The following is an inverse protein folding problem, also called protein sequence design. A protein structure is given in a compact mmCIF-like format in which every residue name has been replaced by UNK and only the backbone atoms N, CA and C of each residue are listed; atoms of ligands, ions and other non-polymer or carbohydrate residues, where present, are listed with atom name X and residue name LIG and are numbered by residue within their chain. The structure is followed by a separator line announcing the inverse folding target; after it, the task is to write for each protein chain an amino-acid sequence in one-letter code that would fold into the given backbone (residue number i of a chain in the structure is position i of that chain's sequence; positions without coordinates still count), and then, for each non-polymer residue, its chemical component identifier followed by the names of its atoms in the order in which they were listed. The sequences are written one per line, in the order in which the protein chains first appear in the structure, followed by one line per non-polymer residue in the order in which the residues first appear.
data_IF_464349363020
#
_entry.id   IF_464349363020
#
_cell.length_a   1.000
_cell.length_b   1.000
_cell.length_c   1.000
_cell.angle_alpha   90.00
_cell.angle_beta   90.00
_cell.angle_gamma   90.00
#
_symmetry.space_group_name_H-M   'P 1'
#
loop_
_entity.id
_entity.type
_entity.pdbx_description
1 polymer ?
#
# COMPACT_ATOMS: atom_id res chain seq x y z
N UNK A 1 -19.97 -6.56 -26.59
CA UNK A 1 -18.99 -4.93 -26.05
C UNK A 1 -19.47 -4.47 -24.40
N UNK A 2 -18.92 -4.93 -23.73
CA UNK A 2 -19.52 -4.46 -22.68
C UNK A 2 -19.48 -2.91 -21.98
N UNK A 3 -20.87 -2.80 -21.46
CA UNK A 3 -21.31 -1.32 -21.29
C UNK A 3 -20.52 -0.68 -20.49
N UNK A 4 -19.95 0.77 -20.84
CA UNK A 4 -18.77 1.92 -20.16
C UNK A 4 -19.06 1.78 -18.39
N UNK A 5 -20.11 1.46 -18.25
CA UNK A 5 -20.89 2.20 -16.95
C UNK A 5 -20.14 0.67 -16.08
N UNK A 6 -20.41 -0.74 -16.74
CA UNK A 6 -19.86 -1.70 -16.21
C UNK A 6 -18.53 -2.46 -15.72
N UNK A 7 -18.17 -1.82 -17.22
CA UNK A 7 -16.40 -1.54 -17.25
C UNK A 7 -15.54 -0.68 -16.15
N UNK A 8 -16.49 0.22 -15.22
CA UNK A 8 -16.25 1.62 -14.56
C UNK A 8 -16.49 0.41 -13.13
N UNK A 9 -17.54 0.29 -12.70
CA UNK A 9 -18.07 -0.33 -11.42
C UNK A 9 -17.10 -2.06 -11.09
N UNK A 10 -16.50 -2.95 -12.21
CA UNK A 10 -15.60 -3.85 -11.96
C UNK A 10 -14.23 -3.25 -12.00
N UNK A 11 -13.62 -2.39 -12.70
CA UNK A 11 -12.17 -2.39 -12.63
C UNK A 11 -11.61 -0.73 -12.25
N UNK A 12 -12.83 0.09 -11.53
CA UNK A 12 -11.98 1.56 -11.23
C UNK A 12 -12.45 1.33 -10.05
N UNK A 13 -11.30 1.42 -8.88
CA UNK A 13 -11.38 1.71 -7.62
C UNK A 13 -10.82 3.61 -7.92
N UNK A 14 -12.21 4.48 -7.10
CA UNK A 14 -12.19 5.49 -6.81
C UNK A 14 -11.92 5.32 -5.41
N UNK A 15 -11.83 6.45 -4.78
CA UNK A 15 -11.87 7.30 -3.51
C UNK A 15 -10.83 6.20 -2.68
N UNK A 16 -9.68 5.67 -3.17
CA UNK A 16 -8.94 5.44 -2.29
C UNK A 16 -7.98 5.65 -0.84
N UNK A 17 -8.19 7.42 -0.42
CA UNK A 17 -7.81 7.58 0.23
C UNK A 17 -8.87 9.03 1.22
N UNK A 18 -9.07 8.09 2.72
CA UNK A 18 -9.65 9.01 3.32
C UNK A 18 -8.71 9.40 4.52
N UNK A 19 -9.27 10.65 5.20
CA UNK A 19 -8.40 10.57 6.26
C UNK A 19 -8.52 10.08 7.30
N UNK A 20 -7.26 9.26 8.08
CA UNK A 20 -7.69 8.30 8.99
C UNK A 20 -7.96 7.12 8.82
N UNK A 21 -8.32 6.65 7.48
CA UNK A 21 -8.75 5.38 7.10
C UNK A 21 -7.80 4.58 6.37
N UNK A 22 -8.34 3.22 6.36
CA UNK A 22 -7.34 2.06 5.53
C UNK A 22 -8.63 1.96 4.50
N UNK A 23 -8.55 2.29 3.34
CA UNK A 23 -9.39 1.93 2.04
C UNK A 23 -8.76 0.47 2.04
N UNK A 24 -9.44 -0.78 1.12
CA UNK A 24 -8.96 -1.84 0.92
C UNK A 24 -10.20 -2.24 -0.79
N UNK A 25 -9.25 -3.04 -1.59
CA UNK A 25 -10.00 -3.29 -2.66
C UNK A 25 -10.01 -4.77 -2.73
N UNK A 26 -10.49 -5.81 -2.42
CA UNK A 26 -10.17 -7.17 -3.02
C UNK A 26 -10.43 -7.75 -4.30
N UNK A 27 -9.48 -7.86 -4.50
CA UNK A 27 -9.29 -8.57 -6.42
C UNK A 27 -9.49 -10.55 -6.35
N UNK A 28 -10.51 -10.29 -7.29
CA UNK A 28 -10.45 -12.00 -7.36
C UNK A 28 -9.69 -12.83 -8.18
N UNK A 29 -8.89 -11.86 -8.74
CA UNK A 29 -7.68 -12.19 -9.62
C UNK A 29 -6.46 -12.33 -8.62
N UNK A 30 -6.10 -13.48 -8.66
CA UNK A 30 -4.48 -13.59 -7.70
C UNK A 30 -4.73 -13.03 -6.21
N UNK A 31 -6.16 -13.28 -6.00
CA UNK A 31 -6.23 -12.61 -4.74
C UNK A 31 -5.58 -11.31 -3.65
N UNK A 32 -5.48 -10.73 -4.82
CA UNK A 32 -4.28 -9.18 -4.67
C UNK A 32 -5.57 -8.50 -3.81
N UNK A 33 -4.85 -7.61 -3.10
CA UNK A 33 -5.21 -6.37 -2.10
C UNK A 33 -4.55 -4.97 -2.45
N UNK A 34 -5.25 -4.32 -3.06
CA UNK A 34 -5.06 -3.06 -3.28
C UNK A 34 -5.77 -2.20 -2.22
N UNK A 35 -4.96 -1.36 -1.50
CA UNK A 35 -5.31 -0.75 -0.33
C UNK A 35 -4.26 0.80 -0.63
N UNK A 36 -5.16 1.71 0.41
CA UNK A 36 -5.15 3.16 0.32
C UNK A 36 -5.06 3.50 2.23
N UNK A 37 -3.99 4.44 2.41
CA UNK A 37 -4.16 4.81 3.84
C UNK A 37 -3.70 6.16 3.99
N UNK A 38 -4.04 6.85 4.42
CA UNK A 38 -3.86 8.11 5.00
C UNK A 38 -3.93 8.95 6.18
N UNK A 39 -3.15 8.87 6.98
CA UNK A 39 -2.78 9.17 8.33
C UNK A 39 -3.26 10.57 8.45
N UNK A 40 -3.88 11.07 9.24
CA UNK A 40 -3.97 12.30 9.17
C UNK A 40 -3.74 12.87 10.96
N UNK A 41 -4.48 12.83 11.54
CA UNK A 41 -4.47 12.97 12.80
C UNK A 41 -4.07 12.33 13.89
N UNK A 42 -3.99 10.74 13.46
CA UNK A 42 -3.64 9.25 13.79
C UNK A 42 -2.85 8.56 13.75
N UNK A 43 -2.23 7.06 14.32
CA UNK A 43 -1.64 6.30 14.10
C UNK A 43 -2.71 5.69 13.44
N UNK A 44 -2.83 4.95 11.60
CA UNK A 44 -3.16 4.36 11.51
C UNK A 44 -2.97 2.71 11.25
N UNK A 45 -3.45 1.58 11.80
CA UNK A 45 -3.31 0.42 11.84
C UNK A 45 -4.21 -0.28 9.82
N UNK A 46 -3.07 -0.75 9.67
CA UNK A 46 -3.01 -1.50 8.16
C UNK A 46 -4.30 -2.57 8.33
N UNK A 47 -4.79 -2.64 9.66
CA UNK A 47 -6.28 -3.33 10.14
C UNK A 47 -7.29 -2.72 10.38
N UNK A 48 -6.79 -1.65 10.17
CA UNK A 48 -7.93 -0.68 10.78
C UNK A 48 -9.46 -0.87 9.77
N UNK A 49 -10.43 -1.35 10.29
CA UNK A 49 -12.00 -1.51 9.43
C UNK A 49 -11.42 -3.14 8.52
N UNK A 50 -10.85 -3.99 8.71
CA UNK A 50 -10.72 -4.89 8.10
C UNK A 50 -10.82 -6.18 9.20
N UNK A 51 -11.39 -7.04 8.69
CA UNK A 51 -11.45 -8.02 9.90
C UNK A 51 -11.02 -9.39 8.73
N UNK A 52 -9.97 -9.74 9.33
CA UNK A 52 -8.69 -10.38 8.79
C UNK A 52 -9.31 -11.61 8.97
N UNK A 53 -9.82 -12.37 9.72
CA UNK A 53 -10.66 -13.40 9.67
C UNK A 53 -11.21 -14.09 9.15
N UNK A 54 -12.55 -13.03 8.95
CA UNK A 54 -13.55 -13.31 8.03
C UNK A 54 -13.31 -12.84 6.40
N UNK A 55 -12.24 -12.01 6.32
CA UNK A 55 -11.72 -12.12 5.04
C UNK A 55 -10.91 -12.23 4.57
N UNK A 56 -9.98 -13.42 5.35
CA UNK A 56 -8.86 -13.77 4.85
C UNK A 56 -8.52 -15.58 5.67
N UNK A 57 -9.06 -15.59 6.46
CA UNK A 57 -9.02 -16.74 7.58
C UNK A 57 -7.83 -16.63 8.14
N UNK A 58 -7.16 -15.99 8.71
CA UNK A 58 -6.02 -15.63 9.37
C UNK A 58 -6.07 -14.50 10.79
N UNK A 59 -5.20 -14.86 11.11
CA UNK A 59 -4.91 -14.05 12.88
C UNK A 59 -4.96 -12.06 12.60
N UNK A 60 -3.83 -12.13 11.61
CA UNK A 60 -3.35 -10.63 11.05
C UNK A 60 -3.54 -10.86 9.69
N UNK A 61 -2.98 -9.42 9.30
CA UNK A 61 -2.90 -9.23 7.83
C UNK A 61 -1.94 -10.38 7.09
N UNK A 62 -0.94 -9.64 7.40
CA UNK A 62 0.65 -10.55 6.91
C UNK A 62 1.01 -11.78 6.74
N UNK A 63 -0.01 -12.75 7.87
CA UNK A 63 0.21 -13.76 8.23
C UNK A 63 0.72 -14.69 7.23
N UNK A 64 0.13 -14.56 5.88
CA UNK A 64 -0.05 -15.12 4.76
C UNK A 64 0.24 -14.61 3.28
N UNK A 65 0.88 -13.19 3.48
CA UNK A 65 0.66 -12.12 2.81
C UNK A 65 2.00 -11.50 2.96
N UNK A 66 2.27 -10.57 1.54
CA UNK A 66 3.35 -9.87 2.04
C UNK A 66 2.70 -8.66 0.48
N UNK A 67 3.75 -7.53 0.91
CA UNK A 67 2.98 -6.07 0.92
C UNK A 67 4.30 -5.33 0.71
N UNK A 68 3.90 -4.44 -1.26
CA UNK A 68 4.82 -3.44 -1.50
C UNK A 68 3.75 -2.07 -1.25
N UNK A 69 4.86 -1.25 -0.35
CA UNK A 69 4.02 0.00 -0.21
C UNK A 69 5.01 1.16 -1.02
N UNK A 70 3.83 2.35 -1.74
CA UNK A 70 4.31 3.39 -2.02
C UNK A 70 4.18 4.57 -1.31
N UNK A 71 4.66 5.65 -0.76
CA UNK A 71 4.38 7.03 -0.91
C UNK A 71 4.50 7.99 -1.48
N UNK A 72 3.06 8.22 -1.78
CA UNK A 72 2.47 9.11 -2.79
C UNK A 72 2.37 10.55 -2.43
N UNK A 73 2.54 11.09 -1.34
CA UNK A 73 1.80 11.84 -0.45
C UNK A 73 3.17 12.84 0.23
N UNK A 74 3.20 13.44 1.42
CA UNK A 74 4.11 13.91 2.08
C UNK A 74 4.90 12.91 2.73
N UNK A 75 5.86 13.39 3.83
CA UNK A 75 6.56 12.82 4.78
C UNK A 75 5.44 11.91 5.88
N UNK A 76 6.08 10.94 6.13
CA UNK A 76 5.70 9.72 7.31
C UNK A 76 6.36 8.38 7.51
N UNK A 77 5.52 8.12 8.42
CA UNK A 77 6.38 6.40 9.09
C UNK A 77 5.62 5.37 8.62
N UNK A 78 6.40 4.18 8.87
CA UNK A 78 5.52 2.75 8.81
C UNK A 78 6.44 2.57 9.99
N UNK A 79 5.58 1.64 10.75
CA UNK A 79 6.23 0.93 12.10
C UNK A 79 5.56 -0.22 11.70
N UNK A 80 6.83 -1.45 11.79
CA UNK A 80 6.34 -2.86 11.56
C UNK A 80 7.11 -3.59 12.48
N UNK A 81 6.24 -4.00 13.58
CA UNK A 81 6.91 -5.13 14.65
C UNK A 81 7.70 -4.25 15.68
N UNK A 82 7.05 -2.83 15.80
CA UNK A 82 8.32 -1.93 15.97
C UNK A 82 9.37 -1.45 15.98
N UNK A 83 9.99 -1.36 14.19
CA UNK A 83 10.69 -0.97 13.80
C UNK A 83 10.15 0.25 12.94
N UNK A 84 9.95 0.99 12.95
CA UNK A 84 10.01 2.62 12.49
C UNK A 84 10.91 2.39 10.82
N UNK A 85 10.33 3.02 10.06
CA UNK A 85 10.69 3.15 8.56
C UNK A 85 10.12 4.26 8.33
N UNK A 86 11.05 5.28 8.23
CA UNK A 86 10.99 6.78 7.41
C UNK A 86 10.50 7.08 6.25
N UNK A 87 9.65 7.12 5.40
CA UNK A 87 8.96 7.37 3.97
C UNK A 87 8.75 8.99 3.56
N UNK A 88 10.10 9.51 2.28
CA UNK A 88 9.66 10.73 1.89
C UNK A 88 8.73 10.04 0.45
N UNK A 89 8.58 11.10 -0.37
CA UNK A 89 8.13 11.28 -1.62
C UNK A 89 8.45 9.92 -2.12
N UNK A 90 7.71 9.20 -2.61
CA UNK A 90 7.83 7.69 -3.81
C UNK A 90 8.92 6.96 -3.36
N UNK A 91 9.29 7.27 -2.17
CA UNK A 91 10.49 5.54 -1.31
C UNK A 91 8.81 4.56 -1.12
N UNK A 92 9.63 3.50 -1.12
CA UNK A 92 8.98 2.54 -0.99
C UNK A 92 9.46 1.39 -0.07
N UNK A 93 8.70 0.33 0.66
CA UNK A 93 8.78 -0.13 1.54
C UNK A 93 7.87 -1.44 1.03
N UNK A 94 8.76 -2.69 1.07
CA UNK A 94 8.37 -3.99 1.10
C UNK A 94 8.11 -4.55 2.75
N UNK A 95 7.10 -4.70 2.74
CA UNK A 95 6.94 -6.11 4.29
C UNK A 95 6.79 -7.50 4.21
N UNK A 96 7.48 -8.12 4.45
CA UNK A 96 7.66 -9.86 4.40
C UNK A 96 6.51 -10.36 4.99
N UNK A 97 6.27 -11.48 4.27
CA UNK A 97 5.16 -12.25 5.79
C UNK A 97 5.44 -12.66 6.35
N UNK A 98 4.52 -12.51 7.58
CA UNK A 98 4.88 -13.04 8.79
C UNK A 98 4.71 -11.41 10.25
N UNK A 99 4.91 -10.46 9.41
CA UNK A 99 4.50 -9.00 10.30
C UNK A 99 3.67 -8.99 11.32
N UNK A 100 3.39 -8.73 12.07
CA UNK A 100 2.18 -8.97 12.97
C UNK A 100 1.54 -7.39 13.16
N UNK A 101 2.40 -6.59 13.08
CA UNK A 101 1.71 -5.12 13.49
C UNK A 101 2.30 -4.16 12.24
N UNK A 102 1.10 -2.99 11.67
CA UNK A 102 2.10 -2.65 10.80
C UNK A 102 1.26 -1.23 10.90
N UNK A 103 1.61 0.10 11.51
CA UNK A 103 1.10 1.35 11.36
C UNK A 103 1.66 2.55 10.95
N UNK A 104 0.74 3.21 10.47
CA UNK A 104 1.17 3.94 9.18
C UNK A 104 1.05 5.81 9.92
N UNK A 105 1.92 6.52 10.03
CA UNK A 105 1.61 8.08 10.62
C UNK A 105 2.10 9.15 9.47
N UNK A 106 2.17 10.29 9.61
CA UNK A 106 2.11 11.20 8.87
C UNK A 106 3.15 12.47 9.67
N UNK A 107 4.37 12.98 8.72
CA UNK A 107 4.62 14.21 9.89
C UNK A 107 4.12 14.76 10.11
N UNK A 108 3.27 15.32 9.06
CA UNK A 108 2.03 17.07 9.06
C UNK A 108 0.94 16.47 8.48
N UNK A 109 0.01 16.97 9.48
CA UNK A 109 -1.68 16.71 9.22
C UNK A 109 -1.63 17.96 7.96
N UNK A 110 -0.94 18.62 7.35
CA UNK A 110 -1.36 20.05 6.39
C UNK A 110 -1.23 18.95 5.02
N UNK A 111 0.09 18.15 4.99
CA UNK A 111 0.84 17.30 4.01
C UNK A 111 1.13 16.11 4.70
N UNK A 112 -0.54 15.27 4.35
CA UNK A 112 -0.50 14.01 4.85
C UNK A 112 0.91 12.98 3.99
N UNK A 113 0.95 11.91 4.36
CA UNK A 113 1.41 10.84 3.45
C UNK A 113 -0.07 10.14 3.15
N UNK A 114 0.49 9.51 1.84
CA UNK A 114 -0.36 8.88 1.00
C UNK A 114 -0.15 7.39 0.65
N UNK A 115 -0.15 6.58 1.46
CA UNK A 115 0.41 4.84 1.32
C UNK A 115 -0.42 4.25 0.34
N UNK A 116 0.06 3.85 -0.92
CA UNK A 116 -0.30 3.15 -2.51
C UNK A 116 0.26 1.96 -1.68
N UNK A 117 -0.51 0.92 -1.74
CA UNK A 117 0.04 -0.25 -1.44
C UNK A 117 -1.16 -1.65 -1.98
N UNK A 118 0.00 -2.80 -2.16
CA UNK A 118 -0.38 -3.38 -2.85
C UNK A 118 -0.07 -4.84 -2.06
N UNK A 119 -0.97 -5.81 -1.87
CA UNK A 119 -0.82 -7.11 -1.03
C UNK A 119 -0.81 -7.98 -2.01
N UNK A 120 0.04 -9.47 -1.72
CA UNK A 120 0.00 -10.46 -2.06
C UNK A 120 -0.15 -11.84 -1.21
N UNK A 121 -0.91 -13.56 -1.33
CA UNK A 121 -0.31 -13.98 -1.01
C UNK A 121 1.15 -14.38 -1.18
N UNK A 122 1.63 -15.11 0.15
CA UNK A 122 3.29 -15.20 0.74
C UNK A 122 3.02 -16.67 1.20
N UNK A 123 3.93 -17.49 0.93
CA UNK A 123 4.65 -18.98 1.35
C UNK A 123 5.76 -18.87 1.93
N UNK A 124 6.57 -17.92 1.84
CA UNK A 124 8.03 -17.35 2.86
C UNK A 124 8.17 -16.29 2.86
N UNK A 125 9.09 -16.43 3.97
CA UNK A 125 9.18 -14.76 4.34
C UNK A 125 10.69 -14.38 3.40
N UNK A 126 10.73 -12.91 3.28
CA UNK A 126 11.91 -12.72 3.07
C UNK A 126 12.33 -11.36 4.17
N UNK A 127 13.22 -10.45 3.53
CA UNK A 127 13.70 -9.46 4.22
C UNK A 127 12.80 -8.25 3.91
N UNK A 128 11.99 -7.37 5.45
CA UNK A 128 11.59 -6.28 4.88
C UNK A 128 12.42 -5.42 4.56
N UNK A 129 12.09 -4.46 3.43
CA UNK A 129 13.56 -3.29 3.08
C UNK A 129 13.10 -2.01 2.31
N UNK A 130 13.39 -1.17 3.06
CA UNK A 130 13.05 0.46 2.29
C UNK A 130 13.73 0.40 1.13
N UNK A 131 13.27 0.78 0.18
CA UNK A 131 14.03 1.62 -1.17
C UNK A 131 13.86 3.06 -1.72
N UNK A 132 14.55 3.86 -1.12
CA UNK A 132 14.35 5.07 -1.67
C UNK A 132 14.61 5.58 -2.95
N UNK A 133 14.08 6.66 -3.38
CA UNK A 133 14.32 7.07 -4.53
C UNK A 133 15.27 7.38 -5.29
N UNK A 134 16.30 7.32 -4.35
CA UNK A 134 17.40 7.41 -4.74
C UNK A 134 18.46 5.80 -4.72
N UNK A 135 17.86 5.10 -4.45
CA UNK A 135 18.30 3.43 -4.26
C UNK A 135 17.73 2.46 -5.81
N UNK A 136 16.68 3.48 -6.15
CA UNK A 136 15.24 2.78 -7.24
C UNK A 136 16.30 3.20 -8.47
N UNK A 137 16.25 1.74 -9.61
CA UNK A 137 16.78 1.49 -10.64
C UNK A 137 16.21 2.27 -11.84
N UNK A 138 16.44 3.52 -12.12
CA UNK A 138 15.70 3.94 -13.22
C UNK A 138 16.44 3.91 -14.57
N UNK A 139 15.57 3.22 -15.14
CA UNK A 139 15.95 2.62 -16.35
C UNK A 139 14.71 3.86 -17.34
N UNK A 140 15.41 4.80 -17.60
CA UNK A 140 14.25 5.50 -19.25
C UNK A 140 14.52 4.95 -20.28
N UNK A 141 13.33 4.72 -20.66
CA UNK A 141 12.99 4.16 -21.87
C UNK A 141 11.91 4.83 -22.54
N UNK A 142 11.63 4.53 -24.24
CA UNK A 142 10.66 5.40 -24.76
C UNK A 142 11.56 6.69 -25.68
N UNK A 143 10.72 7.48 -26.53
CA UNK A 143 10.58 8.79 -27.24
C UNK A 143 9.69 10.34 -26.94
N UNK A 144 9.72 11.04 -26.87
CA UNK A 144 9.17 12.32 -26.69
C UNK A 144 8.37 12.49 -28.18
N UNK A 145 8.65 11.77 -29.04
CA UNK A 145 8.52 11.86 -30.42
C UNK A 145 6.95 10.72 -30.46
N UNK A 146 7.20 9.60 -29.77
CA UNK A 146 6.04 8.97 -29.54
C UNK A 146 5.13 9.01 -28.61
N UNK A 147 5.74 10.05 -27.69
CA UNK A 147 4.84 10.49 -26.67
C UNK A 147 4.88 9.58 -25.75
N UNK A 148 6.04 8.99 -25.02
CA UNK A 148 6.43 7.79 -23.88
C UNK A 148 7.98 7.99 -23.38
N UNK A 149 7.87 8.99 -22.82
CA UNK A 149 9.56 9.75 -22.58
C UNK A 149 9.94 8.98 -21.17
#
# INVERSE_FOLDING_TARGET
MCDKKVNRDEFLIQDLYHPDEVVSVYSHVDRMVTLGCMPVKEHVSIEKGIDCWKNFGTHYFLERREIGIFNIGGAGSITADGVEYHLGYKDCLYITKGTKEVIFSSDSEEAPAKFYMVSAPAHTSYETKLITLKDAAKRPLGDANTSNP
#
